data_IF_091289946971
#
_entry.id   IF_091289946971
#
_cell.length_a   1.000
_cell.length_b   1.000
_cell.length_c   1.000
_cell.angle_alpha   90.00
_cell.angle_beta   90.00
_cell.angle_gamma   90.00
#
_symmetry.space_group_name_H-M   'P 1'
#
loop_
_entity.id
_entity.type
_entity.pdbx_description
1 polymer ?
#
# COMPACT_ATOMS: atom_id res chain seq x y z
N UNK A 1 20.42 3.00 -10.39
CA UNK A 1 20.29 2.79 -8.92
C UNK A 1 21.50 2.22 -8.56
N UNK A 2 22.44 2.99 -7.69
CA UNK A 2 23.25 2.38 -6.64
C UNK A 2 22.80 1.48 -5.82
N UNK A 3 23.22 0.06 -6.08
CA UNK A 3 22.45 -0.51 -5.25
C UNK A 3 23.66 -0.51 -3.78
N UNK A 4 23.44 0.62 -2.85
CA UNK A 4 24.16 0.93 -1.96
C UNK A 4 24.40 -0.29 -1.28
N UNK A 5 25.71 -0.48 -1.62
CA UNK A 5 26.68 -0.93 -0.10
C UNK A 5 27.91 0.07 -0.12
N UNK A 6 27.06 0.97 0.50
CA UNK A 6 28.67 2.18 1.34
C UNK A 6 28.76 1.61 2.46
N UNK A 7 30.30 1.26 2.28
CA UNK A 7 31.31 0.74 3.46
C UNK A 7 30.85 1.75 4.67
N UNK A 8 30.07 1.85 5.64
CA UNK A 8 29.85 2.46 6.88
C UNK A 8 31.03 3.34 7.73
N UNK A 9 31.13 4.33 7.90
CA UNK A 9 32.50 4.56 8.30
C UNK A 9 31.96 3.89 9.73
N UNK A 10 33.95 4.12 10.55
CA UNK A 10 33.58 3.11 12.15
C UNK A 10 32.77 3.26 12.88
N UNK A 11 31.32 2.86 13.21
CA UNK A 11 30.70 2.71 14.08
C UNK A 11 31.17 1.96 15.31
N UNK A 12 30.81 3.00 16.17
CA UNK A 12 31.08 2.53 17.82
C UNK A 12 29.55 2.54 18.69
N UNK A 13 29.56 1.49 19.16
CA UNK A 13 28.64 1.23 20.40
C UNK A 13 28.08 1.06 21.34
N UNK A 14 27.63 2.18 22.04
CA UNK A 14 28.17 2.44 24.29
C UNK A 14 27.14 1.09 24.29
N UNK A 15 27.61 0.25 25.04
CA UNK A 15 26.43 -0.63 26.23
C UNK A 15 25.80 -0.17 27.54
N UNK A 16 25.38 -0.62 28.05
CA UNK A 16 24.49 0.15 29.38
C UNK A 16 25.54 -0.33 30.19
N UNK A 17 26.44 -1.08 29.92
CA UNK A 17 27.43 -1.50 31.14
C UNK A 17 29.00 -0.38 30.86
N UNK A 18 28.70 -0.07 30.66
CA UNK A 18 29.86 1.17 29.81
C UNK A 18 30.89 0.97 29.05
N UNK A 19 30.58 -0.54 28.38
CA UNK A 19 31.61 -0.94 27.03
C UNK A 19 31.52 -0.22 25.84
N UNK A 20 32.61 -0.01 25.09
CA UNK A 20 32.16 0.60 23.98
C UNK A 20 32.93 -0.35 22.67
N UNK A 21 32.57 -0.60 21.81
CA UNK A 21 33.12 -1.84 20.73
C UNK A 21 33.07 -0.76 19.47
N UNK A 22 34.27 -1.32 18.78
CA UNK A 22 34.08 -0.35 17.33
C UNK A 22 34.32 -1.40 16.20
N UNK A 23 33.22 -0.99 15.43
CA UNK A 23 33.20 -2.04 13.98
C UNK A 23 33.61 -1.75 13.05
N UNK A 24 35.27 -1.46 12.99
CA UNK A 24 35.90 -1.05 11.56
C UNK A 24 35.58 -1.86 9.89
N UNK A 25 34.74 -2.92 10.32
CA UNK A 25 34.54 -3.52 8.90
C UNK A 25 33.09 -3.96 8.32
N UNK A 26 32.00 -3.14 9.03
CA UNK A 26 30.86 -3.06 8.91
C UNK A 26 30.28 -2.82 7.12
N UNK A 27 29.73 -3.50 6.75
CA UNK A 27 29.33 -3.51 5.20
C UNK A 27 27.64 -3.51 5.53
N UNK A 28 26.72 -2.55 5.08
CA UNK A 28 25.63 -2.32 4.88
C UNK A 28 25.42 -2.71 3.64
N UNK A 29 24.25 -3.61 3.79
CA UNK A 29 23.86 -4.49 2.80
C UNK A 29 22.16 -4.29 2.89
N UNK A 30 22.00 -3.22 2.20
CA UNK A 30 20.12 -3.22 1.83
C UNK A 30 19.47 -4.42 1.38
N UNK A 31 18.62 -4.80 2.23
CA UNK A 31 18.40 -6.26 1.79
C UNK A 31 17.10 -5.52 0.28
N UNK A 32 17.11 -6.19 -0.88
CA UNK A 32 16.71 -6.47 -2.10
C UNK A 32 14.88 -5.96 -1.79
N UNK A 33 14.71 -6.64 -0.19
CA UNK A 33 13.09 -6.11 -0.35
C UNK A 33 12.32 -4.87 0.12
N UNK A 34 13.78 -4.21 1.27
CA UNK A 34 13.32 -3.06 1.54
C UNK A 34 13.20 -2.32 0.36
N UNK A 35 14.46 -2.21 -0.76
CA UNK A 35 14.41 -1.41 -1.71
C UNK A 35 13.38 -1.38 -2.61
N UNK A 36 12.54 -2.93 -2.88
CA UNK A 36 11.04 -2.92 -3.26
C UNK A 36 10.14 -1.84 -2.55
N UNK A 37 10.23 -2.15 -1.69
CA UNK A 37 9.17 -1.16 -0.48
C UNK A 37 9.28 -0.06 -0.57
N UNK A 38 10.48 0.61 -0.69
CA UNK A 38 11.01 2.23 -1.21
C UNK A 38 10.09 2.55 -2.21
N UNK A 39 10.38 1.79 -3.32
CA UNK A 39 10.31 2.25 -4.72
C UNK A 39 8.85 2.47 -4.93
N UNK A 40 8.26 1.48 -4.07
CA UNK A 40 6.51 1.35 -4.18
C UNK A 40 5.95 2.19 -3.03
N UNK A 41 6.70 2.20 -1.99
CA UNK A 41 6.31 3.91 -1.45
C UNK A 41 6.33 4.85 -2.55
N UNK A 42 7.18 5.33 -3.78
CA UNK A 42 7.51 6.27 -4.18
C UNK A 42 6.58 6.06 -5.57
N UNK A 43 5.75 5.06 -5.81
CA UNK A 43 5.13 4.79 -7.27
C UNK A 43 3.54 5.56 -6.19
N UNK A 44 3.35 4.65 -5.06
CA UNK A 44 2.33 4.78 -4.22
C UNK A 44 1.73 6.25 -3.84
N UNK A 45 3.19 7.18 -3.74
CA UNK A 45 3.17 8.55 -3.18
C UNK A 45 2.79 9.65 -4.88
N UNK A 46 3.56 8.72 -5.64
CA UNK A 46 3.29 9.18 -7.20
C UNK A 46 1.58 9.41 -7.78
N UNK A 47 1.18 7.77 -7.41
CA UNK A 47 -0.09 7.96 -8.25
C UNK A 47 -1.32 8.17 -6.88
N UNK A 48 -0.94 9.18 -6.04
CA UNK A 48 -2.07 9.08 -5.29
C UNK A 48 -3.31 9.21 -5.33
N UNK A 49 -4.19 9.75 -6.38
CA UNK A 49 -5.45 8.90 -6.81
C UNK A 49 -5.76 7.95 -6.76
N UNK A 50 -4.85 6.79 -7.36
CA UNK A 50 -5.22 5.24 -7.55
C UNK A 50 -4.84 4.79 -5.90
N UNK A 51 -4.23 5.20 -5.41
CA UNK A 51 -4.58 4.70 -3.69
C UNK A 51 -5.25 5.05 -3.06
N UNK A 52 -5.66 6.69 -3.03
CA UNK A 52 -7.32 6.98 -2.44
C UNK A 52 -8.28 6.20 -3.04
N UNK A 53 -8.67 6.02 -4.10
CA UNK A 53 -9.67 5.35 -4.99
C UNK A 53 -9.14 3.83 -4.23
N UNK A 54 -8.46 2.72 -4.00
CA UNK A 54 -8.33 2.13 -3.26
C UNK A 54 -8.74 1.85 -1.88
N UNK A 55 -8.45 3.13 -1.16
CA UNK A 55 -8.39 2.99 -0.03
C UNK A 55 -9.62 3.46 0.52
N UNK A 56 -10.74 3.63 -0.42
CA UNK A 56 -11.48 4.59 -0.22
C UNK A 56 -13.02 3.37 -0.36
N UNK A 57 -12.50 2.47 -1.55
CA UNK A 57 -13.30 1.15 -1.40
C UNK A 57 -13.62 0.26 -0.56
N UNK A 58 -12.28 0.03 -0.31
CA UNK A 58 -12.11 -0.45 0.86
C UNK A 58 -12.48 -0.42 2.54
N UNK A 59 -12.27 0.66 2.44
CA UNK A 59 -13.22 1.35 3.97
C UNK A 59 -14.35 1.61 3.70
N UNK A 60 -15.41 1.40 2.55
CA UNK A 60 -16.97 1.29 2.43
C UNK A 60 -17.17 -0.21 2.43
N UNK A 61 -16.23 -1.15 1.90
CA UNK A 61 -16.80 -2.34 1.97
C UNK A 61 -16.96 -2.72 3.12
N UNK A 62 -15.53 -2.63 4.47
CA UNK A 62 -15.38 -2.91 5.77
C UNK A 62 -16.20 -2.36 6.06
N UNK A 63 -16.72 -1.57 5.94
CA UNK A 63 -17.84 -0.69 7.25
C UNK A 63 -19.48 -1.03 6.75
N UNK A 64 -19.95 -1.70 5.77
CA UNK A 64 -20.97 -2.44 5.81
C UNK A 64 -20.94 -3.56 4.43
N UNK A 65 -21.13 -4.70 4.83
CA UNK A 65 -21.41 -6.34 4.47
C UNK A 65 -22.39 -5.99 3.61
N UNK A 66 -23.31 -5.48 3.31
CA UNK A 66 -24.58 -5.52 2.26
C UNK A 66 -24.15 -5.03 1.11
N UNK A 67 -22.65 -3.81 1.10
CA UNK A 67 -22.08 -3.17 0.40
C UNK A 67 -21.20 -4.44 -0.96
N UNK A 68 -20.87 -5.19 -0.01
CA UNK A 68 -19.79 -6.51 -0.30
C UNK A 68 -20.76 -7.39 -1.40
N UNK A 69 -22.22 -7.35 -1.21
CA UNK A 69 -23.31 -8.32 -1.89
C UNK A 69 -23.80 -7.57 -2.65
N UNK A 70 -23.07 -6.22 -3.67
CA UNK A 70 -23.35 -5.89 -4.87
C UNK A 70 -21.96 -6.22 -5.79
N UNK A 71 -21.22 -7.25 -5.14
CA UNK A 71 -20.58 -7.86 -6.03
C UNK A 71 -20.83 -9.21 -6.29
N UNK A 72 -21.67 -9.06 -7.64
CA UNK A 72 -22.20 -10.08 -7.70
C UNK A 72 -21.28 -10.65 -9.64
N UNK A 73 -20.85 -9.59 -10.23
CA UNK A 73 -20.34 -9.82 -11.45
C UNK A 73 -19.18 -9.94 -11.40
N UNK A 74 -18.03 -10.23 -10.51
CA UNK A 74 -16.75 -9.82 -10.11
C UNK A 74 -16.64 -10.23 -8.79
N UNK A 75 -15.32 -10.91 -8.88
CA UNK A 75 -15.07 -11.35 -7.47
C UNK A 75 -14.50 -10.10 -6.49
N UNK A 76 -15.11 -10.20 -4.98
CA UNK A 76 -14.16 -8.91 -4.49
C UNK A 76 -12.91 -8.35 -4.22
N UNK A 77 -12.63 -7.34 -3.95
CA UNK A 77 -11.23 -6.93 -3.90
C UNK A 77 -10.26 -7.82 -3.38
N UNK A 78 -9.05 -8.10 -3.58
CA UNK A 78 -8.46 -8.75 -2.88
C UNK A 78 -7.46 -7.77 -1.69
N UNK A 79 -7.56 -8.66 -0.64
CA UNK A 79 -6.97 -8.00 0.43
C UNK A 79 -5.90 -7.55 0.38
N UNK A 80 -5.68 -6.17 1.14
CA UNK A 80 -4.54 -5.83 1.37
C UNK A 80 -3.91 -5.69 2.65
N UNK A 81 -2.58 -5.99 2.59
CA UNK A 81 -1.46 -5.95 3.87
C UNK A 81 -0.65 -4.32 3.34
N UNK A 82 -0.72 -3.00 3.54
CA UNK A 82 0.35 -1.70 3.68
C UNK A 82 1.43 -2.47 3.73
N UNK A 83 1.70 -3.32 4.58
CA UNK A 83 3.49 -3.86 4.62
C UNK A 83 3.84 -4.69 3.67
N UNK A 84 3.10 -4.88 3.35
CA UNK A 84 3.74 -6.35 1.96
C UNK A 84 3.14 -5.84 0.31
N UNK A 85 4.18 -5.45 -0.24
CA UNK A 85 4.67 -4.84 -1.64
C UNK A 85 3.62 -5.44 -2.56
N UNK A 86 3.77 -6.35 -2.64
CA UNK A 86 3.44 -7.46 -3.92
C UNK A 86 1.51 -7.13 -3.81
N UNK A 87 1.11 -7.12 -2.31
CA UNK A 87 -0.11 -6.71 -2.93
C UNK A 87 -0.77 -5.23 -3.37
N UNK A 88 0.08 -4.25 -2.93
CA UNK A 88 -0.81 -2.95 -3.32
C UNK A 88 -0.69 -3.34 -5.15
N UNK A 89 0.19 -3.98 -5.81
CA UNK A 89 0.17 -4.28 -7.23
C UNK A 89 -0.84 -5.18 -7.90
N UNK A 90 -1.25 -6.30 -7.15
CA UNK A 90 -1.88 -7.45 -7.29
C UNK A 90 -3.44 -6.61 -7.11
N UNK A 91 -3.45 -5.82 -5.99
CA UNK A 91 -4.69 -4.72 -6.27
C UNK A 91 -5.14 -3.83 -7.08
N UNK A 92 -3.91 -2.68 -7.40
CA UNK A 92 -3.95 -2.03 -9.02
C UNK A 92 -4.44 -2.85 -10.08
N UNK A 93 -3.79 -3.87 -10.00
CA UNK A 93 -4.24 -4.82 -11.57
C UNK A 93 -5.43 -5.50 -11.21
N UNK A 94 -6.14 -5.62 -9.84
CA UNK A 94 -7.32 -6.20 -10.12
C UNK A 94 -8.56 -4.48 -10.31
N UNK A 95 -7.71 -3.36 -10.11
CA UNK A 95 -9.05 -2.30 -10.40
C UNK A 95 -8.66 -2.17 -10.98
N UNK A 96 -7.27 -2.10 -12.12
CA UNK A 96 -7.69 -1.43 -13.55
C UNK A 96 -8.44 -2.24 -14.63
N UNK A 97 -8.59 -3.61 -14.25
CA UNK A 97 -9.12 -4.76 -15.26
C UNK A 97 -10.89 -4.75 -14.53
N UNK A 98 -11.11 -4.24 -13.65
CA UNK A 98 -12.37 -4.50 -12.75
C UNK A 98 -13.17 -3.26 -13.00
N UNK A 99 -12.24 -2.04 -13.68
CA UNK A 99 -12.39 -0.20 -13.18
C UNK A 99 -14.57 -0.15 -13.31
N UNK A 100 -14.46 -0.56 -14.62
CA UNK A 100 -15.75 0.04 -15.22
C UNK A 100 -17.04 -0.50 -13.92
N UNK A 101 -16.53 -2.20 -14.16
CA UNK A 101 -17.71 -2.41 -13.22
C UNK A 101 -18.11 -2.11 -11.39
N UNK A 102 -16.51 -1.92 -11.04
CA UNK A 102 -16.77 -0.79 -10.34
C UNK A 102 -17.24 0.33 -10.09
N UNK A 103 -17.36 0.95 -10.65
CA UNK A 103 -17.74 2.86 -10.80
C UNK A 103 -19.47 1.92 -11.09
N UNK A 104 -19.92 0.93 -11.79
CA UNK A 104 -21.37 0.95 -11.95
C UNK A 104 -21.31 0.24 -10.01
N UNK A 105 -20.79 -0.42 -9.55
CA UNK A 105 -21.25 -0.58 -7.95
C UNK A 105 -21.43 0.43 -7.61
N UNK A 106 -20.27 1.04 -7.22
CA UNK A 106 -20.59 2.52 -6.58
C UNK A 106 -21.67 3.65 -6.95
N UNK A 107 -22.04 3.44 -7.84
CA UNK A 107 -23.06 4.06 -8.33
C UNK A 107 -24.60 3.41 -8.22
N UNK A 108 -24.19 2.16 -7.35
CA UNK A 108 -25.47 1.51 -7.01
C UNK A 108 -25.92 1.94 -5.61
N UNK A 109 -24.55 2.45 -5.10
CA UNK A 109 -24.94 2.49 -3.65
C UNK A 109 -25.54 3.76 -3.20
N UNK A 110 -26.97 3.86 -2.64
CA UNK A 110 -27.94 5.14 -2.66
C UNK A 110 -27.71 5.14 -1.25
N UNK A 111 -26.53 5.26 -0.35
CA UNK A 111 -26.25 5.79 1.02
C UNK A 111 -25.70 6.70 0.54
N UNK A 112 -25.79 7.99 1.17
CA UNK A 112 -25.12 9.38 1.35
C UNK A 112 -24.36 9.66 2.50
N UNK A 113 -23.95 8.41 3.40
CA UNK A 113 -22.79 8.78 4.50
C UNK A 113 -21.31 8.97 3.61
N UNK A 114 -20.84 9.94 4.43
CA UNK A 114 -19.10 10.80 3.91
C UNK A 114 -17.97 9.51 3.52
N UNK A 115 -18.56 8.36 3.59
CA UNK A 115 -17.57 7.75 3.14
C UNK A 115 -17.99 7.20 1.54
N UNK A 116 -19.67 7.24 1.35
CA UNK A 116 -20.15 6.72 0.09
C UNK A 116 -19.12 7.64 -0.68
N UNK A 117 -19.55 9.34 -0.44
CA UNK A 117 -19.78 10.66 -1.07
C UNK A 117 -17.83 10.27 -1.53
N UNK A 118 -17.21 10.29 -0.50
CA UNK A 118 -16.06 9.70 -0.46
C UNK A 118 -15.63 9.00 -1.86
N UNK A 119 -16.05 7.64 -1.44
CA UNK A 119 -15.76 7.00 -2.99
C UNK A 119 -16.71 6.79 -4.35
N UNK A 120 -17.31 7.66 -4.25
CA UNK A 120 -18.31 8.48 -5.30
C UNK A 120 -17.53 9.49 -6.01
N UNK A 121 -16.51 10.39 -5.53
CA UNK A 121 -15.44 11.11 -5.54
C UNK A 121 -14.18 10.69 -6.66
N UNK A 122 -14.04 9.37 -5.69
CA UNK A 122 -12.62 8.63 -6.17
C UNK A 122 -12.89 7.89 -7.36
N UNK A 123 -14.04 7.81 -7.59
CA UNK A 123 -14.36 6.84 -8.97
C UNK A 123 -15.09 7.62 -10.10
N UNK A 124 -15.17 8.86 -9.88
CA UNK A 124 -15.88 10.00 -10.83
C UNK A 124 -14.53 10.44 -11.89
#
# INVERSE_FOLDING_TARGET
MKLGGLKLKNESFNFDNGEIVHFNKLFHITCIVHLYHNITGKIISHYSNINELIISINIALSKCASRKKLFTKIPLPPNFCKTRFGDWLKIVEYYSKQYIFIKEIVNEIIDDDAIVKRVKKAVS
#
